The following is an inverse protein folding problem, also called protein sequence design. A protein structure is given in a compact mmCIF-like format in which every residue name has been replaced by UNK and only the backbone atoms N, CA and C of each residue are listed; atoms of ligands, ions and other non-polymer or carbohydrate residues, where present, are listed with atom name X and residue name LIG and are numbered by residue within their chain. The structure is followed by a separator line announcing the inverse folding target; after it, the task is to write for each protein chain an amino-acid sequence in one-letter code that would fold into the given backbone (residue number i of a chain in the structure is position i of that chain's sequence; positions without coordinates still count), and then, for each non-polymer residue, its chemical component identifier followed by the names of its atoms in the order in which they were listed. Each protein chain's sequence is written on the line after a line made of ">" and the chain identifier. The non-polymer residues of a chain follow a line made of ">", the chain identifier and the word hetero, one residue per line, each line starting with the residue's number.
data_IF_252870759807
#
_entry.id   IF_252870759807
#
_cell.length_a   1.000
_cell.length_b   1.000
_cell.length_c   1.000
_cell.angle_alpha   90.00
_cell.angle_beta   90.00
_cell.angle_gamma   90.00
#
_symmetry.space_group_name_H-M   'P 1'
#
loop_
_entity.id
_entity.type
_entity.pdbx_description
1 polymer ?
#
# COMPACT_ATOMS: atom_id res chain seq x y z
N UNK A 1 -6.41 -17.69 -11.16
CA UNK A 1 -6.65 -16.91 -9.88
C UNK A 1 -8.62 -16.77 -9.88
N UNK A 2 -9.24 -17.17 -9.16
CA UNK A 2 -10.60 -16.69 -8.96
C UNK A 2 -10.60 -15.34 -8.74
N UNK A 3 -11.71 -14.77 -9.67
CA UNK A 3 -12.08 -13.31 -9.23
C UNK A 3 -12.99 -13.31 -7.90
N UNK A 4 -12.81 -12.66 -6.93
CA UNK A 4 -13.75 -12.57 -5.65
C UNK A 4 -14.84 -12.21 -5.60
N UNK A 5 -15.85 -12.39 -5.05
CA UNK A 5 -16.89 -11.11 -4.99
C UNK A 5 -16.83 -9.97 -4.22
N UNK A 6 -17.30 -8.84 -5.14
CA UNK A 6 -16.87 -7.63 -4.74
C UNK A 6 -17.43 -7.34 -3.14
N UNK A 7 -18.71 -7.76 -2.63
CA UNK A 7 -19.26 -7.37 -1.57
C UNK A 7 -18.56 -7.89 -0.22
N UNK A 8 -18.68 -9.21 -1.14
CA UNK A 8 -17.77 -10.16 0.18
C UNK A 8 -16.01 -9.53 0.60
N UNK A 9 -15.65 -9.31 -0.71
CA UNK A 9 -13.98 -8.69 0.13
C UNK A 9 -14.08 -7.20 0.58
N UNK A 10 -15.17 -6.50 -0.03
CA UNK A 10 -15.23 -5.21 0.75
C UNK A 10 -15.71 -5.36 2.21
N UNK A 11 -16.11 -5.91 2.58
CA UNK A 11 -16.76 -6.46 4.08
C UNK A 11 -15.61 -7.01 4.75
N UNK A 12 -14.77 -7.87 3.93
CA UNK A 12 -13.89 -8.37 4.67
C UNK A 12 -12.96 -7.27 5.17
N UNK A 13 -12.10 -6.52 4.05
CA UNK A 13 -11.41 -5.54 4.37
C UNK A 13 -12.07 -4.39 5.47
N UNK A 14 -13.15 -4.24 5.33
CA UNK A 14 -13.69 -3.46 6.24
C UNK A 14 -13.33 -3.54 7.70
N UNK A 15 -14.00 -4.87 7.73
CA UNK A 15 -13.71 -5.47 9.11
C UNK A 15 -12.90 -5.37 9.84
N UNK A 16 -11.10 -6.08 8.67
CA UNK A 16 -10.03 -6.17 9.14
C UNK A 16 -9.36 -4.41 9.83
N UNK A 17 -9.79 -3.34 9.02
CA UNK A 17 -9.61 -2.12 9.21
C UNK A 17 -10.02 -1.31 10.02
N UNK A 18 -11.38 -2.39 10.44
CA UNK A 18 -12.15 -1.91 11.82
C UNK A 18 -10.93 -2.47 13.02
N UNK A 19 -10.57 -3.59 12.73
CA UNK A 19 -9.95 -4.33 14.17
C UNK A 19 -8.65 -3.83 14.18
N UNK A 20 -8.33 -2.62 12.97
CA UNK A 20 -6.98 -2.17 12.89
C UNK A 20 -7.26 -1.55 14.41
N UNK A 21 -8.14 -0.23 13.56
CA UNK A 21 -8.45 0.73 14.44
C UNK A 21 -8.68 0.76 15.90
N UNK A 22 -8.88 -0.47 16.22
CA UNK A 22 -9.49 -0.98 17.73
C UNK A 22 -8.06 -1.06 18.34
N UNK A 23 -7.38 -1.99 17.92
CA UNK A 23 -6.47 -2.67 18.32
C UNK A 23 -4.71 -1.97 18.41
N UNK A 24 -5.05 -1.00 17.14
CA UNK A 24 -3.48 -0.16 16.92
C UNK A 24 -3.25 0.72 18.09
N UNK A 25 -2.18 1.16 17.80
CA UNK A 25 -1.69 2.61 18.57
C UNK A 25 -2.50 3.79 18.21
N UNK A 26 -3.07 4.41 19.58
CA UNK A 26 -3.59 5.75 18.99
C UNK A 26 -3.27 6.64 17.56
N UNK A 27 -1.93 6.82 17.45
CA UNK A 27 -1.33 7.55 16.42
C UNK A 27 -1.33 7.12 15.12
N UNK A 28 -2.42 6.05 15.14
CA UNK A 28 -2.53 5.77 13.36
C UNK A 28 -4.15 6.12 13.20
N UNK A 29 -4.86 5.84 14.80
CA UNK A 29 -6.11 6.25 14.47
C UNK A 29 -6.43 7.39 13.40
N UNK A 30 -6.12 8.57 13.43
CA UNK A 30 -6.61 9.44 12.45
C UNK A 30 -6.24 9.11 10.50
N UNK A 31 -5.43 8.23 10.86
CA UNK A 31 -5.90 7.97 9.06
C UNK A 31 -6.26 6.64 8.63
N UNK A 32 -6.46 5.61 9.87
CA UNK A 32 -7.55 4.79 10.16
C UNK A 32 -8.91 5.48 9.66
N UNK A 33 -9.41 6.62 10.62
CA UNK A 33 -10.80 7.42 10.37
C UNK A 33 -10.83 7.99 9.05
N UNK A 34 -9.89 8.36 8.38
CA UNK A 34 -9.63 9.04 7.25
C UNK A 34 -9.82 8.21 6.23
N UNK A 35 -9.34 6.80 6.07
CA UNK A 35 -9.28 5.52 4.69
C UNK A 35 -10.66 4.91 5.22
N UNK A 36 -11.18 4.50 5.93
CA UNK A 36 -12.14 3.49 6.44
C UNK A 36 -13.58 3.95 5.42
N UNK A 37 -14.19 6.11 5.54
CA UNK A 37 -14.64 5.41 4.87
C UNK A 37 -15.01 5.97 3.34
N UNK A 38 -13.56 5.94 2.79
CA UNK A 38 -13.61 6.07 1.32
C UNK A 38 -13.64 4.41 1.09
N UNK A 39 -13.01 3.47 1.72
CA UNK A 39 -12.90 2.20 1.38
C UNK A 39 -14.29 1.55 0.08
N UNK A 40 -15.34 1.63 0.54
CA UNK A 40 -16.44 1.97 -0.39
C UNK A 40 -16.52 2.10 -1.95
N UNK A 41 -15.25 3.20 -2.09
CA UNK A 41 -15.11 3.22 -3.31
C UNK A 41 -14.26 2.94 -4.14
N UNK A 42 -13.43 2.29 -3.71
CA UNK A 42 -12.66 0.74 -4.37
C UNK A 42 -13.33 -0.13 -4.90
N UNK A 43 -14.11 -1.11 -4.19
CA UNK A 43 -15.24 -1.60 -4.46
C UNK A 43 -16.46 -0.84 -5.91
N UNK A 44 -17.04 0.30 -6.21
CA UNK A 44 -18.35 0.80 -6.11
C UNK A 44 -17.56 0.33 -7.78
N UNK A 45 -19.43 0.51 -8.34
CA UNK A 45 -19.52 0.62 -9.71
C UNK A 45 -19.90 1.26 -10.53
N UNK A 46 -20.09 2.58 -9.87
CA UNK A 46 -20.55 3.51 -10.49
C UNK A 46 -20.36 4.75 -9.90
N UNK A 47 -19.84 5.55 -10.50
CA UNK A 47 -20.15 6.33 -12.21
C UNK A 47 -18.82 5.52 -12.78
N UNK A 48 -17.61 5.11 -12.51
CA UNK A 48 -16.72 4.22 -13.08
C UNK A 48 -16.45 3.19 -12.17
N UNK A 49 -16.33 1.80 -12.74
CA UNK A 49 -16.11 0.78 -11.79
C UNK A 49 -14.42 0.55 -11.79
N UNK A 50 -13.84 1.14 -10.23
CA UNK A 50 -12.56 0.74 -9.85
C UNK A 50 -12.07 -0.76 -10.22
N UNK A 51 -10.88 -1.09 -10.99
CA UNK A 51 -10.61 -2.64 -11.45
C UNK A 51 -9.98 -3.53 -10.52
N UNK A 52 -10.42 -4.59 -10.37
CA UNK A 52 -9.64 -5.67 -9.18
C UNK A 52 -9.11 -6.32 -10.08
N UNK A 53 -7.85 -6.30 -10.05
CA UNK A 53 -6.29 -6.76 -10.38
C UNK A 53 -5.51 -8.11 -9.57
N UNK A 54 -5.03 -8.76 -10.27
CA UNK A 54 -3.80 -9.33 -9.64
C UNK A 54 -2.88 -8.64 -9.00
N UNK A 55 -2.97 -8.43 -7.44
CA UNK A 55 -2.07 -7.35 -6.26
C UNK A 55 -0.42 -8.26 -6.15
N UNK A 56 0.34 -8.28 -6.08
CA UNK A 56 1.66 -8.97 -5.70
C UNK A 56 1.51 -9.07 -4.10
N UNK A 57 1.23 -9.50 -2.92
CA UNK A 57 1.31 -9.62 -1.95
C UNK A 57 2.65 -9.31 -0.66
N UNK A 58 3.87 -9.30 -1.69
CA UNK A 58 4.73 -9.51 -0.84
C UNK A 58 6.17 -8.55 -1.79
N UNK A 59 5.36 -7.61 -2.44
CA UNK A 59 6.20 -7.06 -3.13
C UNK A 59 7.68 -6.04 -2.84
N UNK A 60 8.69 -6.59 -2.93
CA UNK A 60 9.93 -6.10 -2.04
C UNK A 60 11.16 -6.11 -3.11
N UNK A 61 12.03 -5.48 -2.73
CA UNK A 61 13.06 -5.48 -3.71
C UNK A 61 13.76 -7.02 -4.49
N UNK A 62 13.84 -8.14 -3.37
CA UNK A 62 14.31 -8.90 -3.92
C UNK A 62 12.87 -9.46 -4.97
N UNK A 63 12.08 -9.45 -5.14
CA UNK A 63 10.86 -10.31 -5.55
C UNK A 63 11.48 -9.68 -7.46
N UNK A 64 11.88 -7.92 -7.58
CA UNK A 64 11.98 -7.61 -8.60
C UNK A 64 13.55 -7.62 -10.13
N UNK A 65 13.25 -8.21 -10.64
CA UNK A 65 14.85 -8.61 -11.40
C UNK A 65 14.61 -7.56 -12.36
N UNK A 66 16.11 -6.86 -12.43
CA UNK A 66 16.88 -5.64 -12.92
C UNK A 66 17.65 -5.98 -13.59
N UNK A 67 17.85 -5.63 -15.67
CA UNK A 67 18.95 -5.91 -15.91
C UNK A 67 19.85 -5.10 -15.09
N UNK A 68 21.53 -5.34 -15.36
CA UNK A 68 22.55 -4.10 -14.25
C UNK A 68 22.61 -3.65 -14.98
N UNK A 69 22.61 -3.63 -16.27
CA UNK A 69 23.57 -3.11 -17.38
C UNK A 69 22.58 -1.48 -17.82
N UNK A 70 20.95 -1.44 -17.70
CA UNK A 70 19.93 -0.88 -17.90
C UNK A 70 19.36 -0.16 -17.06
N UNK A 71 19.31 -1.02 -15.97
CA UNK A 71 17.93 -0.48 -14.71
C UNK A 71 16.70 -0.79 -15.15
N UNK A 72 16.41 -1.87 -16.20
CA UNK A 72 15.25 -2.25 -16.61
C UNK A 72 14.46 -3.11 -15.59
N UNK A 73 13.78 -3.32 -14.85
CA UNK A 73 12.83 -4.52 -14.44
C UNK A 73 12.41 -5.34 -15.77
N UNK A 74 12.91 -6.50 -15.31
CA UNK A 74 13.17 -7.75 -16.69
C UNK A 74 11.71 -8.87 -15.98
N UNK A 75 11.54 -8.70 -14.61
CA UNK A 75 10.32 -9.58 -13.97
C UNK A 75 10.40 -9.05 -12.71
N UNK A 76 9.07 -9.76 -12.13
CA UNK A 76 8.99 -9.96 -10.94
C UNK A 76 8.09 -10.94 -10.49
N UNK A 77 9.15 -11.67 -9.65
CA UNK A 77 8.78 -13.29 -9.17
C UNK A 77 7.98 -13.42 -8.26
N UNK A 78 7.76 -14.54 -7.51
CA UNK A 78 7.38 -15.13 -6.10
C UNK A 78 5.64 -14.55 -6.00
N UNK A 79 4.96 -15.05 -7.62
CA UNK A 79 3.41 -14.43 -7.22
C UNK A 79 2.71 -15.38 -6.39
N UNK A 80 3.46 -16.23 -5.63
CA UNK A 80 2.64 -17.24 -4.91
C UNK A 80 2.10 -16.51 -3.56
N UNK A 81 0.85 -16.57 -3.35
CA UNK A 81 -0.72 -16.37 -2.79
C UNK A 81 -0.96 -14.64 -3.24
N UNK A 82 -0.45 -14.07 -4.60
CA UNK A 82 -1.17 -13.19 -5.14
C UNK A 82 -2.67 -12.69 -5.00
N UNK A 83 -2.93 -11.90 -4.65
CA UNK A 83 -4.62 -11.98 -4.57
C UNK A 83 -5.13 -10.63 -5.69
N UNK A 84 -6.25 -11.08 -6.10
CA UNK A 84 -7.45 -10.10 -7.13
C UNK A 84 -7.88 -9.35 -6.18
N UNK A 85 -7.60 -8.08 -6.10
CA UNK A 85 -8.17 -7.10 -4.82
C UNK A 85 -8.34 -5.90 -5.77
N UNK A 86 -8.39 -4.74 -5.35
CA UNK A 86 -8.59 -3.12 -5.82
C UNK A 86 -7.19 -2.99 -6.10
N UNK A 87 -7.01 -2.02 -7.61
CA UNK A 87 -6.01 -1.19 -8.14
C UNK A 87 -5.58 -0.96 -7.44
N UNK A 88 -4.01 -1.56 -6.75
CA UNK A 88 -3.40 0.26 -6.08
C UNK A 88 -3.04 -0.34 -4.33
N UNK A 89 -3.48 -1.53 -4.37
CA UNK A 89 -2.93 -2.42 -2.93
C UNK A 89 -1.90 -2.57 -2.87
N UNK A 90 -0.81 -3.07 -4.00
CA UNK A 90 0.41 -3.06 -3.60
C UNK A 90 1.32 -2.37 -3.79
N UNK A 91 0.66 -0.95 -4.25
CA UNK A 91 1.63 0.08 -4.17
C UNK A 91 2.58 0.63 -2.85
N UNK A 92 1.84 0.03 -1.81
CA UNK A 92 2.94 0.38 -0.83
C UNK A 92 4.54 0.02 -0.84
N UNK A 93 4.61 -1.02 -1.63
CA UNK A 93 6.11 -1.73 -1.90
C UNK A 93 6.99 -0.10 -2.05
N UNK A 94 6.49 0.63 -2.75
CA UNK A 94 7.21 1.69 -3.00
C UNK A 94 7.82 2.50 -2.23
N UNK A 95 7.48 2.58 -1.30
CA UNK A 95 8.01 3.10 0.28
C UNK A 95 9.00 2.40 0.65
N UNK A 96 8.76 1.04 0.69
CA UNK A 96 9.89 0.08 1.30
C UNK A 96 11.11 0.55 0.45
N UNK A 97 11.10 0.38 -1.04
CA UNK A 97 11.95 0.92 -2.09
C UNK A 97 12.56 2.18 -1.81
N UNK A 98 11.82 2.97 -1.11
CA UNK A 98 12.47 4.04 -0.78
C UNK A 98 13.25 4.21 0.53
N UNK A 99 13.41 3.55 1.14
CA UNK A 99 14.26 3.58 2.20
C UNK A 99 15.16 2.30 2.58
N UNK A 100 15.21 2.03 3.97
CA UNK A 100 15.92 0.67 4.43
C UNK A 100 16.00 0.92 5.87
N UNK A 101 15.26 -0.85 6.30
CA UNK A 101 15.14 -1.12 7.98
C UNK A 101 16.85 -0.33 8.70
N UNK A 102 16.67 0.04 9.74
CA UNK A 102 17.81 0.28 10.82
C UNK A 102 18.01 -0.42 11.93
N UNK A 103 18.77 -0.86 12.64
CA UNK A 103 19.02 -1.62 13.54
C UNK A 103 19.31 -0.87 15.06
N UNK A 104 19.05 0.66 14.57
CA UNK A 104 19.79 1.96 15.79
C UNK A 104 18.75 2.60 16.51
N UNK A 105 17.31 1.97 16.22
CA UNK A 105 16.18 2.79 17.10
C UNK A 105 15.44 3.40 16.20
N UNK A 106 16.36 4.14 15.21
CA UNK A 106 15.04 4.40 13.68
C UNK A 106 15.07 3.79 12.80
N UNK A 107 13.70 2.38 13.70
CA UNK A 107 13.53 1.14 12.25
C UNK A 107 13.34 1.34 11.36
N UNK A 108 13.26 3.26 10.51
CA UNK A 108 13.26 3.02 8.97
C UNK A 108 13.69 4.50 8.67
N UNK A 109 14.89 4.66 7.44
CA UNK A 109 15.38 5.62 7.26
C UNK A 109 15.31 5.84 5.35
N UNK A 110 14.38 7.04 5.09
CA UNK A 110 14.67 6.75 3.98
C UNK A 110 16.11 7.07 3.23
N UNK A 111 15.96 6.95 2.04
CA UNK A 111 17.34 7.36 0.95
C UNK A 111 17.32 9.40 1.32
N UNK A 112 18.51 9.90 1.17
CA UNK A 112 18.48 11.13 0.82
C UNK A 112 17.37 11.72 -0.55
N UNK A 113 17.49 11.01 -1.43
CA UNK A 113 17.07 11.13 -2.68
C UNK A 113 15.35 10.85 -2.67
N UNK A 114 14.83 10.50 -1.62
CA UNK A 114 13.44 9.64 -1.77
C UNK A 114 12.26 10.44 -2.36
N UNK A 115 12.54 11.69 -1.71
CA UNK A 115 11.31 12.62 -2.25
C UNK A 115 10.76 12.86 -3.82
N UNK A 116 12.24 13.23 -4.21
CA UNK A 116 12.32 13.16 -5.83
C UNK A 116 11.94 12.01 -6.46
N UNK A 117 12.36 10.78 -6.21
CA UNK A 117 12.51 9.59 -6.21
C UNK A 117 10.90 9.23 -6.43
N UNK A 118 9.90 9.54 -5.38
CA UNK A 118 8.57 9.62 -4.84
C UNK A 118 7.58 10.10 -6.28
N UNK A 119 8.12 10.94 -5.85
CA UNK A 119 7.14 11.97 -7.16
C UNK A 119 7.63 11.45 -8.85
N UNK A 120 8.68 11.70 -8.87
CA UNK A 120 8.96 11.20 -10.24
C UNK A 120 8.87 9.17 -10.21
N UNK A 121 8.44 8.49 -9.58
CA UNK A 121 7.63 7.68 -9.85
C UNK A 121 5.92 7.84 -9.89
N UNK A 122 5.61 8.49 -8.75
CA UNK A 122 3.99 8.87 -9.32
C UNK A 122 3.61 9.37 -10.27
N UNK A 123 4.79 10.33 -11.14
CA UNK A 123 4.60 11.08 -12.03
C UNK A 123 4.63 10.09 -13.45
N UNK A 124 5.45 9.43 -13.67
CA UNK A 124 5.69 8.16 -13.89
C UNK A 124 4.73 7.39 -14.38
N UNK A 125 4.08 6.91 -13.36
CA UNK A 125 3.22 6.29 -12.98
C UNK A 125 1.65 6.58 -13.57
N UNK A 126 1.42 7.71 -13.46
CA UNK A 126 0.36 8.64 -14.01
C UNK A 126 0.51 8.58 -15.21
N UNK A 127 1.34 9.20 -15.86
CA UNK A 127 1.40 9.07 -17.40
C UNK A 127 1.22 7.80 -17.61
N UNK A 128 1.70 6.66 -17.81
CA UNK A 128 1.97 5.59 -17.86
C UNK A 128 -0.11 4.44 -18.44
N UNK A 129 -0.52 5.54 -16.95
CA UNK A 129 -2.27 5.26 -17.05
C UNK A 129 -3.03 5.90 -18.37
N UNK A 130 -2.03 6.72 -19.15
CA UNK A 130 -2.78 7.47 -19.26
C UNK A 130 -2.90 8.81 -18.94
N UNK A 131 -2.39 9.45 -17.88
CA UNK A 131 -3.30 10.48 -17.35
C UNK A 131 -4.52 10.22 -16.03
N UNK A 132 -4.64 11.05 -15.06
CA UNK A 132 -5.06 10.17 -13.68
C UNK A 132 -6.19 11.55 -13.72
N UNK A 133 -7.57 11.68 -13.66
CA UNK A 133 -8.18 12.44 -12.83
C UNK A 133 -8.20 12.19 -11.32
N UNK A 134 -8.37 13.65 -10.84
CA UNK A 134 -7.87 13.73 -9.50
C UNK A 134 -8.95 12.68 -8.12
N UNK A 135 -10.23 12.25 -8.59
CA UNK A 135 -10.64 10.42 -8.60
C UNK A 135 -10.02 9.64 -8.51
N UNK A 136 -9.52 9.37 -9.66
CA UNK A 136 -8.79 7.80 -9.81
C UNK A 136 -7.12 8.38 -8.84
N UNK A 137 -7.19 9.45 -8.82
CA UNK A 137 -5.88 9.79 -8.00
C UNK A 137 -6.00 9.55 -6.34
N UNK A 138 -7.43 9.83 -5.69
CA UNK A 138 -7.90 9.74 -4.72
C UNK A 138 -8.22 8.56 -4.60
N UNK A 139 -8.52 7.54 -5.37
CA UNK A 139 -8.83 5.82 -5.15
C UNK A 139 -7.02 5.15 -5.20
N UNK A 140 -7.29 5.52 -5.66
CA UNK A 140 -5.35 5.08 -6.11
C UNK A 140 -4.37 5.11 -4.33
N UNK A 141 -4.65 6.90 -3.97
CA UNK A 141 -4.12 6.42 -2.69
C UNK A 141 -4.95 6.21 -1.52
N UNK A 142 -6.17 5.91 -1.81
CA UNK A 142 -7.18 5.12 -1.18
C UNK A 142 -6.44 3.83 -0.63
N UNK A 143 -6.64 3.37 -2.23
CA UNK A 143 -6.17 1.50 -2.19
C UNK A 143 -4.18 1.32 -1.66
N UNK A 144 -3.84 2.22 -1.85
CA UNK A 144 -2.18 2.45 -1.44
C UNK A 144 -2.50 2.02 0.03
N UNK A 145 -2.54 3.52 0.56
CA UNK A 145 -3.15 3.44 2.07
C UNK A 145 -3.66 2.01 2.84
N UNK A 146 -4.84 1.46 2.36
CA UNK A 146 -5.61 0.11 2.65
C UNK A 146 -4.40 -1.30 2.64
N UNK A 147 -3.50 -1.15 1.42
CA UNK A 147 -2.70 -1.83 1.64
C UNK A 147 -1.98 -1.84 2.34
N UNK A 148 -0.93 -0.86 2.79
CA UNK A 148 -0.20 -0.89 3.64
C UNK A 148 -0.52 -1.41 4.89
N UNK A 149 -2.13 -0.85 5.28
CA UNK A 149 -2.54 -1.48 6.60
C UNK A 149 -2.92 -2.99 6.65
N UNK A 150 -3.23 -3.20 5.88
CA UNK A 150 -3.46 -4.37 5.93
C UNK A 150 -2.26 -5.52 6.01
N UNK A 151 -1.07 -5.11 5.11
CA UNK A 151 0.05 -5.84 4.98
C UNK A 151 1.39 -5.81 6.34
N UNK A 152 0.61 -4.51 6.77
CA UNK A 152 1.54 -4.35 7.69
C UNK A 152 0.87 -4.27 9.13
N UNK A 153 -0.06 -3.89 9.50
CA UNK A 153 -0.96 -3.49 10.52
C UNK A 153 -1.79 -5.36 11.58
N UNK A 154 -1.24 -6.27 10.94
CA UNK A 154 -1.26 -7.40 11.85
C UNK A 154 -0.53 -8.31 11.80
N UNK A 155 0.00 -9.11 12.90
CA UNK A 155 0.59 -10.47 13.32
C UNK A 155 0.06 -11.16 14.13
N UNK A 156 0.42 -12.47 13.44
CA UNK A 156 -0.74 -14.06 13.65
C UNK A 156 -1.85 -13.64 13.46
N UNK A 157 -2.50 -12.13 12.82
CA UNK A 157 -3.93 -12.38 12.69
C UNK A 157 -5.16 -11.32 13.82
N UNK A 158 -3.71 -10.60 14.67
CA UNK A 158 -4.11 -9.68 15.62
C UNK A 158 -3.34 -8.11 15.08
N UNK A 159 -4.21 -7.30 15.46
CA UNK A 159 -3.49 -5.80 15.05
C UNK A 159 -1.90 -5.82 16.21
N UNK A 160 -0.76 -5.79 15.38
CA UNK A 160 0.57 -5.34 15.95
C UNK A 160 0.57 -4.49 17.26
N UNK A 161 1.23 -4.60 18.06
CA UNK A 161 1.40 -3.62 19.57
C UNK A 161 2.66 -2.87 19.31
N UNK A 162 2.99 -2.08 19.84
CA UNK A 162 3.69 -0.74 19.59
C UNK A 162 5.64 -1.47 19.86
N UNK A 163 5.59 -2.65 20.35
CA UNK A 163 6.93 -3.27 20.17
C UNK A 163 7.28 -3.88 18.59
N UNK A 164 5.85 -4.17 17.73
CA UNK A 164 6.41 -4.88 16.27
C UNK A 164 7.31 -3.77 15.75
N UNK A 165 8.25 -4.48 14.97
CA UNK A 165 8.96 -3.78 13.99
C UNK A 165 8.17 -3.39 12.42
N UNK A 166 6.91 -4.11 12.12
CA UNK A 166 6.08 -3.64 11.16
C UNK A 166 5.34 -2.12 11.18
N UNK A 167 5.81 -1.98 12.61
CA UNK A 167 4.89 -0.68 13.27
C UNK A 167 5.56 0.32 13.04
N UNK A 168 6.84 0.30 12.72
CA UNK A 168 8.13 1.26 12.58
C UNK A 168 7.79 1.94 11.12
N UNK A 169 8.15 0.66 10.31
CA UNK A 169 7.61 0.96 9.09
C UNK A 169 6.37 1.99 8.85
N UNK A 170 5.57 0.81 9.18
CA UNK A 170 4.03 1.61 8.64
C UNK A 170 3.48 3.30 9.43
N UNK A 171 4.28 3.76 10.43
CA UNK A 171 4.72 4.83 10.97
C UNK A 171 5.20 5.69 10.25
N UNK A 172 6.29 5.59 9.91
CA UNK A 172 7.59 6.60 9.00
C UNK A 172 6.58 6.48 7.39
N UNK A 173 5.81 5.91 6.83
CA UNK A 173 5.21 5.77 5.45
C UNK A 173 3.96 6.36 5.92
N UNK A 174 3.16 6.67 6.82
CA UNK A 174 1.94 7.25 7.27
C UNK A 174 2.00 8.60 7.77
N UNK A 175 3.10 9.43 8.59
CA UNK A 175 3.53 10.08 8.68
C UNK A 175 3.94 11.36 7.51
N UNK A 176 4.72 10.73 6.88
CA UNK A 176 5.33 11.57 5.55
C UNK A 176 4.13 12.17 4.64
N UNK A 177 2.99 11.62 4.94
CA UNK A 177 1.69 12.18 3.82
C UNK A 177 1.47 13.52 4.36
N UNK A 178 1.75 13.92 5.16
CA UNK A 178 1.27 15.04 5.91
C UNK A 178 2.08 16.76 4.71
N UNK A 179 2.91 16.40 4.07
CA UNK A 179 3.23 17.47 3.47
C UNK A 179 2.61 17.88 2.14
N UNK A 180 2.22 18.76 1.29
CA UNK A 180 0.96 19.54 0.58
C UNK A 180 2.27 19.74 -0.93
#
# INVERSE_FOLDING_TARGET
>A
MARPDRTQLEGKYLSQLQQLRQGLPARFHPKLDEVIPKLPDLFATVPTEWPLVPNHIDLLENNIHVDPATGRITGICDWRGAEVSPFGMSLGAVEIMLGTLTTSGDFWRYHPNHMELRDYFRNRFCHYLGGTSDEEKRRIETARVVGLFLANGFQNGKPVTEEGEDLGFLGAVLQTALYP
#
